data_IF_644865704829
#
_entry.id   IF_644865704829
#
_cell.length_a   1.000
_cell.length_b   1.000
_cell.length_c   1.000
_cell.angle_alpha   90.00
_cell.angle_beta   90.00
_cell.angle_gamma   90.00
#
_symmetry.space_group_name_H-M   'P 1'
#
loop_
_entity.id
_entity.type
_entity.pdbx_description
1 polymer ?
#
# COMPACT_ATOMS: atom_id res chain seq x y z
N UNK A 1 2.81 3.50 -7.02
CA UNK A 1 4.24 4.49 -6.45
C UNK A 1 4.99 5.05 -7.14
N UNK A 2 5.06 6.26 -7.20
CA UNK A 2 5.85 7.01 -7.43
C UNK A 2 7.10 7.10 -7.42
N UNK A 3 8.20 6.65 -8.37
CA UNK A 3 9.41 6.59 -8.67
C UNK A 3 10.33 7.49 -8.00
N UNK A 4 9.85 8.81 -7.50
CA UNK A 4 10.71 9.39 -6.55
C UNK A 4 10.75 9.50 -5.84
N UNK A 5 10.40 8.39 -4.78
CA UNK A 5 10.95 7.94 -3.40
C UNK A 5 12.13 6.80 -3.43
N UNK A 6 11.76 5.91 -4.48
CA UNK A 6 12.67 4.60 -4.55
C UNK A 6 14.19 4.79 -4.32
N UNK A 7 14.91 5.43 -4.78
CA UNK A 7 16.07 5.66 -4.73
C UNK A 7 16.76 6.34 -3.63
N UNK A 8 15.81 7.41 -2.33
CA UNK A 8 15.50 7.89 -1.92
C UNK A 8 15.45 6.85 -0.12
N UNK A 9 14.79 6.11 -0.37
CA UNK A 9 14.17 4.94 0.43
C UNK A 9 15.64 3.58 0.48
N UNK A 10 16.07 3.46 -0.85
CA UNK A 10 17.22 2.34 -0.96
C UNK A 10 18.55 3.14 -0.35
N UNK A 11 18.82 4.23 -0.24
CA UNK A 11 20.05 5.19 0.23
C UNK A 11 19.80 5.25 1.74
N UNK A 12 18.71 5.38 2.31
CA UNK A 12 18.51 5.40 2.94
C UNK A 12 18.44 3.95 4.24
N UNK A 13 18.07 2.92 3.56
CA UNK A 13 17.94 1.81 4.31
C UNK A 13 19.53 1.64 4.29
N UNK A 14 20.43 1.42 2.75
CA UNK A 14 21.70 1.14 2.82
C UNK A 14 22.65 1.95 4.00
N UNK A 15 22.07 3.22 4.07
CA UNK A 15 23.04 3.97 4.86
C UNK A 15 22.60 3.16 6.74
N UNK A 16 21.29 3.27 7.29
CA UNK A 16 21.24 2.70 8.38
C UNK A 16 21.79 1.19 8.40
N UNK A 17 21.64 0.41 7.31
CA UNK A 17 22.55 -1.02 7.77
C UNK A 17 23.97 -1.14 7.99
N UNK A 18 24.70 -0.15 7.12
CA UNK A 18 25.80 0.54 7.41
C UNK A 18 26.42 0.88 8.35
N UNK A 19 25.55 1.72 8.64
CA UNK A 19 25.62 2.96 9.99
C UNK A 19 25.67 1.79 11.57
N UNK A 20 24.60 1.21 11.62
CA UNK A 20 24.09 0.27 12.54
C UNK A 20 24.83 -1.19 12.52
N UNK A 21 25.87 -1.20 11.45
CA UNK A 21 26.52 -2.66 11.77
C UNK A 21 25.46 -3.81 11.39
N UNK A 22 23.74 -3.68 10.85
CA UNK A 22 23.60 -4.84 10.59
C UNK A 22 24.16 -5.76 9.27
N UNK A 23 23.68 -7.27 9.74
CA UNK A 23 23.93 -8.00 8.55
C UNK A 23 22.84 -8.26 7.90
N UNK A 24 22.41 -7.42 6.93
CA UNK A 24 21.43 -7.55 6.19
C UNK A 24 21.64 -6.71 4.78
N UNK A 25 21.34 -7.28 3.96
CA UNK A 25 21.07 -6.68 2.11
C UNK A 25 19.62 -6.07 1.62
N UNK A 26 19.70 -5.34 1.07
CA UNK A 26 18.51 -4.90 0.47
C UNK A 26 18.71 -5.06 -1.37
N UNK A 27 17.94 -5.56 -2.04
CA UNK A 27 17.50 -5.91 -3.63
C UNK A 27 16.08 -4.69 -4.11
N UNK A 28 16.81 -4.11 -4.94
CA UNK A 28 15.51 -3.28 -5.67
C UNK A 28 15.15 -3.96 -6.37
N UNK A 29 14.08 -4.54 -6.43
CA UNK A 29 12.94 -5.64 -7.03
C UNK A 29 12.25 -4.63 -8.18
N UNK A 30 11.86 -3.39 -8.09
CA UNK A 30 10.63 -2.31 -8.56
C UNK A 30 11.02 -2.74 -10.20
N UNK A 31 11.59 -2.96 -11.12
CA UNK A 31 11.61 -3.49 -12.18
C UNK A 31 10.94 -4.98 -12.48
N UNK A 32 11.20 -5.43 -11.80
CA UNK A 32 11.03 -7.22 -11.94
C UNK A 32 9.47 -7.21 -11.16
N UNK A 33 9.12 -6.28 -11.17
CA UNK A 33 7.40 -6.80 -10.09
C UNK A 33 6.88 -5.55 -11.13
N UNK A 34 4.95 -6.24 -11.40
CA UNK A 34 4.41 -4.72 -12.17
C UNK A 34 3.27 -5.19 -10.53
N UNK A 35 2.45 -4.14 -10.92
CA UNK A 35 1.23 -4.20 -9.59
C UNK A 35 0.00 -3.64 -10.02
N UNK A 36 -0.83 -4.49 -10.12
CA UNK A 36 -2.62 -4.44 -10.94
C UNK A 36 -3.00 -3.96 -9.23
N UNK A 37 -4.14 -3.25 -8.94
CA UNK A 37 -4.87 -3.22 -7.78
C UNK A 37 -6.34 -3.63 -8.23
N UNK A 38 -6.84 -4.43 -7.62
CA UNK A 38 -8.53 -4.82 -8.16
C UNK A 38 -9.12 -4.36 -7.00
N UNK A 39 -9.68 -3.04 -7.00
CA UNK A 39 -10.73 -2.51 -5.94
C UNK A 39 -12.32 -2.54 -5.95
N UNK A 40 -13.30 -2.63 -5.01
CA UNK A 40 -14.37 -2.47 -4.92
C UNK A 40 -15.28 -3.51 -4.26
N UNK A 41 -16.28 -3.83 -4.34
CA UNK A 41 -17.17 -4.90 -3.85
C UNK A 41 -16.86 -6.17 -4.76
N UNK A 42 -16.70 -6.00 -5.73
CA UNK A 42 -17.09 -7.58 -6.81
C UNK A 42 -15.78 -7.58 -6.98
N UNK A 43 -14.46 -7.53 -6.11
CA UNK A 43 -13.11 -7.60 -6.53
C UNK A 43 -12.61 -9.05 -5.68
N UNK A 44 -13.11 -9.70 -5.29
CA UNK A 44 -13.22 -11.04 -4.13
C UNK A 44 -13.79 -12.38 -5.67
N UNK A 45 -15.01 -11.56 -6.31
CA UNK A 45 -15.66 -12.69 -7.09
C UNK A 45 -14.61 -12.60 -8.42
N UNK A 46 -14.40 -11.23 -8.96
CA UNK A 46 -13.62 -11.46 -10.30
C UNK A 46 -12.12 -12.55 -10.17
N UNK A 47 -11.41 -12.38 -8.87
CA UNK A 47 -10.54 -13.06 -8.59
C UNK A 47 -10.68 -14.58 -8.33
N UNK A 48 -11.63 -14.91 -7.91
CA UNK A 48 -12.51 -16.28 -7.80
C UNK A 48 -12.30 -17.06 -9.24
N UNK A 49 -13.23 -16.19 -10.16
CA UNK A 49 -13.14 -16.48 -11.66
C UNK A 49 -11.81 -17.07 -12.17
N UNK A 50 -10.84 -16.47 -11.98
CA UNK A 50 -9.12 -16.25 -11.86
C UNK A 50 -8.67 -17.45 -11.05
N UNK A 51 -8.45 -17.83 -10.33
CA UNK A 51 -7.67 -18.65 -9.54
C UNK A 51 -9.03 -19.77 -8.76
N UNK A 52 -8.17 -20.74 -8.33
CA UNK A 52 -8.95 -22.27 -7.53
C UNK A 52 -8.74 -21.87 -6.43
N UNK A 53 -8.49 -20.43 -5.86
CA UNK A 53 -8.00 -20.38 -4.28
C UNK A 53 -9.76 -19.87 -3.74
N UNK A 54 -10.25 -20.15 -2.31
CA UNK A 54 -11.06 -19.38 -1.15
C UNK A 54 -10.45 -18.37 -1.13
N UNK A 55 -11.21 -16.98 -1.55
CA UNK A 55 -10.80 -15.71 -0.99
C UNK A 55 -11.46 -15.30 0.06
N UNK A 56 -12.84 -16.38 0.36
CA UNK A 56 -13.45 -15.83 1.97
C UNK A 56 -12.64 -14.85 2.79
N UNK A 57 -13.36 -14.08 3.76
CA UNK A 57 -12.95 -13.54 4.98
C UNK A 57 -12.62 -14.20 6.08
N UNK A 58 -12.52 -15.87 5.76
CA UNK A 58 -12.20 -16.55 7.01
C UNK A 58 -10.44 -16.94 6.41
N UNK A 59 -10.24 -17.33 5.30
CA UNK A 59 -9.04 -18.39 5.05
C UNK A 59 -7.96 -16.96 4.33
N UNK A 60 -8.64 -15.55 3.78
CA UNK A 60 -7.87 -14.20 3.38
C UNK A 60 -8.70 -13.20 3.61
N UNK A 61 -8.18 -13.35 5.08
CA UNK A 61 -8.15 -11.97 5.78
C UNK A 61 -7.75 -10.45 5.86
N UNK A 62 -7.95 -9.38 5.96
CA UNK A 62 -8.12 -8.53 5.89
C UNK A 62 -6.23 -8.04 6.38
N UNK A 63 -5.17 -7.49 5.56
CA UNK A 63 -4.40 -6.77 5.97
C UNK A 63 -3.07 -8.44 6.14
N UNK A 64 -3.40 -9.39 5.20
CA UNK A 64 -2.82 -10.24 5.17
C UNK A 64 -2.37 -11.02 3.25
N UNK A 65 -1.60 -11.54 3.44
CA UNK A 65 -1.04 -11.76 1.77
C UNK A 65 -1.13 -13.33 1.74
N UNK A 66 -1.02 -13.59 -0.16
CA UNK A 66 -1.03 -14.92 -0.22
C UNK A 66 -0.65 -15.13 -1.80
N UNK A 67 -0.09 -16.27 -1.88
CA UNK A 67 0.26 -16.91 -3.29
C UNK A 67 -0.65 -17.24 -3.95
N UNK A 68 -1.30 -17.14 -5.08
CA UNK A 68 -2.57 -16.86 -5.90
C UNK A 68 -1.65 -17.60 -7.31
N UNK A 69 -2.64 -18.96 -8.09
CA UNK A 69 -2.09 -19.12 -8.93
C UNK A 69 -3.42 -18.46 -10.22
N UNK A 70 -2.86 -17.57 -11.08
CA UNK A 70 -3.45 -16.94 -11.75
C UNK A 70 -3.32 -17.63 -13.28
N UNK A 71 -4.29 -19.03 -13.79
CA UNK A 71 -4.13 -19.34 -14.90
C UNK A 71 -3.02 -20.18 -15.11
N UNK A 72 -1.65 -20.56 -14.50
CA UNK A 72 -0.49 -20.63 -14.09
C UNK A 72 0.72 -19.71 -13.92
N UNK A 73 0.25 -18.80 -13.69
CA UNK A 73 1.14 -17.19 -13.32
C UNK A 73 1.16 -17.46 -11.78
N UNK A 74 2.10 -17.87 -10.98
CA UNK A 74 2.33 -17.15 -9.49
C UNK A 74 2.09 -15.81 -9.22
N UNK A 75 1.30 -15.23 -8.62
CA UNK A 75 1.15 -14.14 -8.31
C UNK A 75 0.62 -13.90 -6.76
N UNK A 76 1.42 -12.57 -5.80
CA UNK A 76 1.25 -12.48 -4.78
C UNK A 76 0.37 -11.41 -4.87
N UNK A 77 -1.23 -11.94 -4.00
CA UNK A 77 -2.46 -11.27 -3.52
C UNK A 77 -2.12 -10.45 -2.10
N UNK A 78 -1.96 -8.98 -1.78
CA UNK A 78 -2.14 -8.48 -0.52
C UNK A 78 -3.56 -8.25 -0.36
N UNK A 79 -3.83 -8.31 0.78
CA UNK A 79 -5.96 -8.14 0.95
C UNK A 79 -5.35 -6.77 1.80
N UNK A 80 -5.29 -5.66 0.39
CA UNK A 80 -5.25 -4.37 0.89
C UNK A 80 -5.95 -3.57 0.01
N UNK A 81 -6.26 -2.41 0.70
CA UNK A 81 -7.16 -1.00 -0.49
C UNK A 81 -6.68 0.36 0.22
N UNK A 82 -6.23 0.95 -0.86
CA UNK A 82 -5.97 2.44 -0.82
C UNK A 82 -7.14 3.43 -1.39
N UNK A 83 -8.07 2.54 -1.59
CA UNK A 83 -9.70 3.46 -1.53
C UNK A 83 -10.37 2.60 -0.48
N UNK A 84 -10.37 2.16 0.80
CA UNK A 84 -11.21 1.55 1.52
C UNK A 84 -11.87 1.00 0.96
N UNK A 85 -11.92 0.15 -0.02
CA UNK A 85 -12.92 -1.05 -0.06
C UNK A 85 -12.49 -2.24 -0.07
N UNK A 86 -13.08 -3.26 -0.56
CA UNK A 86 -12.76 -4.52 -0.47
C UNK A 86 -12.04 -4.57 -1.72
N UNK A 87 -10.61 -4.92 -1.46
CA UNK A 87 -9.74 -5.15 -2.84
C UNK A 87 -8.66 -5.89 -2.35
N UNK A 88 -7.83 -5.72 -3.33
CA UNK A 88 -6.24 -6.52 -3.58
C UNK A 88 -5.68 -6.04 -4.69
N UNK A 89 -3.97 -6.11 -3.65
CA UNK A 89 -2.79 -5.98 -4.71
C UNK A 89 -1.85 -6.93 -5.24
N UNK A 90 -2.02 -7.14 -6.75
CA UNK A 90 -1.48 -8.50 -7.05
C UNK A 90 0.00 -7.67 -7.50
N UNK A 91 0.95 -8.50 -6.77
CA UNK A 91 2.46 -8.14 -7.03
C UNK A 91 2.86 -9.34 -8.28
N UNK A 92 3.06 -8.90 -9.21
CA UNK A 92 2.94 -10.03 -10.39
C UNK A 92 4.44 -9.87 -10.88
N UNK A 93 5.38 -11.27 -11.39
CA UNK A 93 6.44 -10.70 -12.08
C UNK A 93 6.33 -10.04 -13.51
N UNK A 94 7.30 -9.18 -13.79
CA UNK A 94 7.17 -8.21 -14.72
C UNK A 94 6.20 -9.01 -15.78
N UNK A 95 7.15 -9.72 -16.76
CA UNK A 95 6.76 -10.33 -17.98
C UNK A 95 5.59 -11.54 -18.20
N UNK A 96 4.47 -11.48 -16.99
CA UNK A 96 3.44 -12.17 -16.52
C UNK A 96 2.19 -11.32 -16.63
N UNK A 97 2.70 -9.71 -16.24
CA UNK A 97 2.07 -8.81 -15.89
C UNK A 97 0.68 -8.30 -16.49
N UNK A 98 0.93 -7.96 -18.57
CA UNK A 98 -0.17 -8.26 -19.15
C UNK A 98 -0.58 -9.37 -19.29
N UNK A 99 -0.51 -10.20 -19.31
CA UNK A 99 -1.22 -12.26 -19.20
C UNK A 99 -2.32 -12.01 -18.11
N UNK A 100 -1.79 -11.59 -16.64
CA UNK A 100 -2.75 -11.74 -15.68
C UNK A 100 -3.84 -10.60 -15.95
N UNK A 101 -3.56 -9.20 -15.90
CA UNK A 101 -4.29 -7.78 -16.75
C UNK A 101 -5.27 -8.46 -17.52
N UNK A 102 -4.99 -9.42 -18.37
CA UNK A 102 -6.18 -9.51 -19.60
C UNK A 102 -7.39 -10.42 -19.27
N UNK A 103 -6.58 -11.58 -18.24
CA UNK A 103 -7.72 -12.44 -17.79
C UNK A 103 -8.36 -11.69 -16.50
N UNK A 104 -7.87 -10.51 -15.91
CA UNK A 104 -8.73 -10.03 -14.85
C UNK A 104 -9.62 -8.99 -16.13
N UNK A 105 -9.20 -8.16 -16.90
CA UNK A 105 -10.47 -7.88 -17.78
C UNK A 105 -11.37 -8.64 -18.54
N UNK A 106 -11.30 -9.97 -18.82
CA UNK A 106 -11.98 -10.53 -18.91
C UNK A 106 -12.94 -11.32 -18.49
N UNK A 107 -12.68 -11.31 -17.07
CA UNK A 107 -13.55 -12.27 -15.39
C UNK A 107 -14.30 -10.59 -15.22
N UNK A 108 -13.70 -9.64 -15.43
CA UNK A 108 -14.35 -8.56 -14.78
C UNK A 108 -15.58 -7.53 -15.94
N UNK A 109 -15.72 -8.61 -16.65
CA UNK A 109 -16.32 -7.74 -17.77
C UNK A 109 -17.76 -7.87 -16.88
N UNK A 110 -18.18 -9.15 -16.80
CA UNK A 110 -19.91 -9.48 -16.81
C UNK A 110 -20.01 -8.89 -14.92
N UNK A 111 -18.92 -8.37 -14.17
CA UNK A 111 -19.12 -7.54 -13.27
C UNK A 111 -19.07 -6.02 -13.49
N UNK A 112 -18.88 -5.64 -14.64
CA UNK A 112 -18.51 -3.95 -14.51
C UNK A 112 -17.74 -3.91 -14.37
N UNK A 113 -16.24 -4.29 -14.64
CA UNK A 113 -15.23 -4.05 -14.24
C UNK A 113 -14.93 -2.51 -15.15
N UNK A 114 -14.07 -1.63 -14.38
CA UNK A 114 -13.54 -0.28 -14.90
C UNK A 114 -12.42 0.08 -14.78
N UNK A 115 -11.40 0.47 -15.79
CA UNK A 115 -10.18 0.66 -15.30
C UNK A 115 -10.35 2.09 -14.74
N UNK A 116 -9.13 2.35 -13.59
CA UNK A 116 -9.27 4.08 -13.19
C UNK A 116 -8.25 4.17 -13.15
N UNK A 117 -7.75 5.63 -12.85
CA UNK A 117 -6.01 6.09 -13.14
C UNK A 117 -6.15 6.52 -11.50
N UNK A 118 -4.42 7.07 -10.98
CA UNK A 118 -4.59 7.80 -10.01
C UNK A 118 -5.17 8.81 -9.60
N UNK A 119 -6.28 9.30 -10.45
CA UNK A 119 -7.10 10.87 -9.84
C UNK A 119 -8.22 10.15 -9.24
N UNK A 120 -9.28 9.03 -9.82
CA UNK A 120 -10.14 8.22 -8.56
C UNK A 120 -9.91 7.73 -7.51
N UNK A 121 -7.97 7.21 -7.65
CA UNK A 121 -7.68 6.16 -6.62
C UNK A 121 -7.46 7.22 -5.67
N UNK A 122 -7.14 8.63 -6.15
CA UNK A 122 -6.65 9.70 -4.56
C UNK A 122 -7.79 10.33 -3.92
N UNK A 123 -8.88 10.25 -5.19
CA UNK A 123 -9.98 10.84 -4.50
C UNK A 123 -10.75 9.81 -3.76
N UNK A 124 -11.01 8.60 -3.62
CA UNK A 124 -11.72 7.55 -2.63
C UNK A 124 -10.66 7.90 -1.45
N UNK A 125 -8.82 7.54 -1.58
CA UNK A 125 -8.24 7.82 -0.71
C UNK A 125 -8.40 8.82 0.19
N UNK A 126 -8.67 10.09 -0.36
CA UNK A 126 -8.87 11.40 0.14
C UNK A 126 -10.59 10.75 1.19
N UNK A 127 -11.62 10.29 0.99
CA UNK A 127 -13.04 10.30 1.21
C UNK A 127 -12.53 9.13 2.63
N UNK A 128 -11.59 8.70 2.80
CA UNK A 128 -10.93 8.20 3.40
C UNK A 128 -10.18 8.04 4.59
N UNK A 129 -9.37 9.48 3.95
CA UNK A 129 -8.66 9.86 5.39
C UNK A 129 -7.10 10.02 4.87
N UNK A 130 -6.56 9.05 3.66
CA UNK A 130 -5.39 8.82 3.64
C UNK A 130 -4.65 9.54 3.67
N UNK A 131 -3.39 9.38 4.00
CA UNK A 131 -2.41 10.52 3.97
C UNK A 131 -1.83 10.24 2.58
N UNK A 132 -1.06 10.96 1.57
CA UNK A 132 -0.32 10.72 0.34
C UNK A 132 0.85 11.65 0.64
N UNK A 133 2.05 10.26 0.39
CA UNK A 133 3.30 11.18 0.91
C UNK A 133 3.53 12.32 -0.63
N UNK A 134 4.30 13.35 0.14
CA UNK A 134 4.68 14.60 -0.80
C UNK A 134 3.44 15.33 -1.24
N UNK A 135 1.88 15.33 -0.58
CA UNK A 135 1.04 16.17 -0.76
C UNK A 135 0.22 16.37 0.80
N UNK A 136 0.39 15.63 1.75
CA UNK A 136 -0.51 15.56 3.13
C UNK A 136 0.58 15.85 3.99
N UNK A 137 1.76 14.32 3.79
CA UNK A 137 2.92 14.60 4.46
C UNK A 137 4.06 14.97 3.93
N UNK A 138 4.47 16.00 4.27
CA UNK A 138 6.16 16.17 3.91
C UNK A 138 7.07 16.07 4.99
N UNK A 139 8.73 16.20 4.74
CA UNK A 139 9.69 15.73 5.51
C UNK A 139 9.57 16.58 6.70
N UNK A 140 9.38 17.74 6.76
CA UNK A 140 8.77 18.86 8.03
C UNK A 140 7.63 18.38 8.64
N UNK A 141 7.10 17.11 8.57
CA UNK A 141 5.84 17.03 9.08
C UNK A 141 5.86 15.83 10.36
N UNK A 142 5.52 15.96 11.25
CA UNK A 142 5.95 14.36 12.16
C UNK A 142 4.51 13.76 12.86
N UNK A 143 4.61 12.28 12.78
CA UNK A 143 3.65 11.67 12.98
C UNK A 143 2.39 12.14 14.05
N UNK A 144 2.80 12.99 14.61
CA UNK A 144 1.84 13.68 16.22
C UNK A 144 1.17 14.33 15.41
N UNK A 145 1.51 15.02 14.60
CA UNK A 145 0.67 16.61 13.96
C UNK A 145 0.36 15.54 12.41
N UNK A 146 0.51 14.73 11.87
CA UNK A 146 -0.11 14.42 10.97
C UNK A 146 -1.58 13.40 11.77
N UNK A 147 -1.75 13.03 12.95
CA UNK A 147 -2.76 11.83 13.35
C UNK A 147 -2.47 10.73 13.35
N UNK A 148 -0.99 10.17 12.95
CA UNK A 148 -0.49 9.01 13.09
C UNK A 148 0.04 8.05 14.12
N UNK A 149 -0.17 9.43 14.87
CA UNK A 149 1.03 8.76 16.58
C UNK A 149 0.84 7.71 17.09
N UNK A 150 -0.55 6.77 16.74
CA UNK A 150 -0.98 5.64 17.18
C UNK A 150 -0.34 4.80 16.15
N UNK A 151 0.65 4.80 15.33
CA UNK A 151 1.24 3.77 14.31
C UNK A 151 2.75 3.78 14.49
N UNK A 152 3.31 4.85 15.58
CA UNK A 152 4.48 4.92 16.15
C UNK A 152 4.55 3.56 17.54
N UNK A 153 5.72 2.99 17.49
CA UNK A 153 6.31 1.82 17.76
C UNK A 153 5.51 1.98 19.31
N UNK A 154 5.10 1.92 20.33
CA UNK A 154 5.57 1.85 21.65
C UNK A 154 5.91 1.61 22.79
N UNK A 155 6.98 0.75 21.92
CA UNK A 155 8.01 -0.39 23.37
C UNK A 155 9.08 -0.32 22.49
N UNK A 156 10.44 0.11 23.22
CA UNK A 156 11.50 -0.03 22.48
C UNK A 156 12.39 0.91 21.40
N UNK A 157 13.08 0.74 21.13
CA UNK A 157 13.83 1.84 20.32
C UNK A 157 13.30 2.02 18.36
N UNK A 158 13.47 3.52 18.44
CA UNK A 158 13.20 3.49 16.57
C UNK A 158 13.53 5.27 16.56
N UNK A 159 14.01 5.29 15.27
CA UNK A 159 14.89 6.57 14.75
C UNK A 159 13.61 7.22 14.92
N UNK A 160 14.30 8.12 16.09
CA UNK A 160 13.09 9.76 15.86
C UNK A 160 11.97 9.46 17.08
N UNK A 161 12.01 8.51 17.90
CA UNK A 161 11.47 8.42 18.88
C UNK A 161 11.55 9.30 20.03
N UNK A 162 12.77 9.69 20.30
CA UNK A 162 12.33 11.22 21.29
C UNK A 162 11.69 12.36 21.02
N UNK A 163 11.50 12.40 19.50
CA UNK A 163 10.68 13.50 18.79
C UNK A 163 9.24 13.42 19.00
N UNK A 164 9.00 12.34 18.60
CA UNK A 164 7.50 11.43 18.60
C UNK A 164 6.83 12.04 20.11
N UNK A 165 7.66 11.31 21.24
CA UNK A 165 7.60 11.43 22.50
C UNK A 165 7.35 13.15 23.15
N UNK A 166 8.04 13.91 22.45
CA UNK A 166 8.24 14.80 23.10
C UNK A 166 6.78 15.90 22.09
N UNK A 167 6.93 15.77 20.90
CA UNK A 167 5.55 16.19 20.59
C UNK A 167 4.13 15.39 21.05
N UNK A 168 4.52 14.06 21.67
CA UNK A 168 3.07 13.32 22.71
C UNK A 168 2.66 14.47 23.74
N UNK A 169 3.60 15.04 24.24
CA UNK A 169 4.09 15.15 25.83
C UNK A 169 3.36 16.16 26.17
N UNK A 170 4.30 17.67 24.94
CA UNK A 170 4.39 18.71 25.09
C UNK A 170 2.69 19.55 24.08
N UNK A 171 2.49 18.43 23.25
CA UNK A 171 1.38 18.68 22.47
C UNK A 171 1.96 19.52 20.86
N UNK A 172 1.61 19.78 19.94
CA UNK A 172 1.78 20.33 18.77
C UNK A 172 0.95 21.49 18.31
N UNK A 173 1.99 22.47 17.57
CA UNK A 173 1.76 23.75 17.23
C UNK A 173 0.44 23.44 15.68
N UNK A 174 0.87 22.69 14.63
CA UNK A 174 -0.20 22.50 13.71
C UNK A 174 -0.42 21.01 13.86
N UNK A 175 -1.53 21.24 13.42
CA UNK A 175 -2.60 19.42 13.47
C UNK A 175 -2.87 19.16 11.69
N UNK A 176 -2.99 18.22 10.94
CA UNK A 176 -3.40 17.84 10.00
C UNK A 176 -5.49 17.68 10.07
N UNK A 177 -6.07 18.67 9.06
CA UNK A 177 -7.16 17.96 9.54
C UNK A 177 -7.41 18.01 8.04
N UNK A 178 -8.79 17.35 7.93
CA UNK A 178 -9.89 17.60 7.11
C UNK A 178 -10.80 18.39 6.71
N UNK A 179 -11.52 19.57 6.08
CA UNK A 179 -12.31 20.27 5.92
C UNK A 179 -12.93 19.95 4.45
N UNK A 180 -14.57 20.30 4.73
CA UNK A 180 -15.43 20.08 3.77
C UNK A 180 -15.94 21.29 3.76
N UNK A 181 -15.63 21.75 2.79
CA UNK A 181 -16.10 23.16 2.32
C UNK A 181 -17.47 23.01 1.45
N UNK A 182 -18.66 23.81 1.83
CA UNK A 182 -20.13 24.01 0.93
C UNK A 182 -20.09 25.04 -0.21
#
# INVERSE_FOLDING_TARGET
>A
AGGMSSYHTLSHLNRVIRKRGFEATVHDATESMGILSLQGPNSRYILEEVTDMDLSDKLFPFSTCQVLNIKGNLVRAFRLSFVGELGYELHIPSQFCEKVFHQLMLAGKEYGMKLAGFRSMYSLACEKGYHLWNSDLRMDDNPVEAGLGFLCRRHGEYNGKKTVEKAKANGVFKKMVHMHIK
#
